data_IF_376034188170
#
_entry.id   IF_376034188170
#
_cell.length_a   1.000
_cell.length_b   1.000
_cell.length_c   1.000
_cell.angle_alpha   90.00
_cell.angle_beta   90.00
_cell.angle_gamma   90.00
#
_symmetry.space_group_name_H-M   'P 1'
#
loop_
_entity.id
_entity.type
_entity.pdbx_description
1 polymer ?
#
# COMPACT_ATOMS: atom_id res chain seq x y z
N UNK A 1 -25.38 -5.56 -7.10
CA UNK A 1 -24.99 -4.51 -6.86
C UNK A 1 -23.42 -4.62 -6.41
N UNK A 2 -22.26 -3.46 -6.30
CA UNK A 2 -21.60 -3.48 -5.67
C UNK A 2 -21.54 -3.59 -3.90
N UNK A 3 -21.01 -4.51 -3.49
CA UNK A 3 -21.12 -5.37 -2.39
C UNK A 3 -20.74 -3.35 -0.95
N UNK A 4 -21.41 -3.18 -0.36
CA UNK A 4 -20.98 -2.17 1.08
C UNK A 4 -19.69 -1.70 0.86
N UNK A 5 -18.90 -2.52 1.48
CA UNK A 5 -17.59 -2.66 1.34
C UNK A 5 -16.37 -2.65 0.28
N UNK A 6 -16.94 -2.97 -0.37
CA UNK A 6 -16.08 -2.31 -1.76
C UNK A 6 -16.41 -0.97 -2.21
N UNK A 7 -17.68 -0.39 -1.78
CA UNK A 7 -17.85 1.19 -1.87
C UNK A 7 -17.38 2.04 -0.65
N UNK A 8 -17.17 1.67 -0.03
CA UNK A 8 -16.65 1.88 1.80
C UNK A 8 -14.86 1.68 1.63
N UNK A 9 -14.51 1.34 0.56
CA UNK A 9 -13.15 0.77 0.62
C UNK A 9 -12.62 2.19 -0.20
N UNK A 10 -13.50 2.03 -1.40
CA UNK A 10 -12.89 3.48 -2.56
C UNK A 10 -13.37 4.81 -1.62
N UNK A 11 -14.43 4.62 -1.10
CA UNK A 11 -14.43 6.11 -0.69
C UNK A 11 -13.52 6.22 0.76
N UNK A 12 -12.93 5.12 0.97
CA UNK A 12 -11.39 5.57 2.30
C UNK A 12 -10.57 6.15 1.24
N UNK A 13 -10.57 5.20 0.21
CA UNK A 13 -8.98 5.36 -0.67
C UNK A 13 -9.38 6.90 -1.42
N UNK A 14 -10.25 7.45 -1.57
CA UNK A 14 -10.29 8.55 -2.34
C UNK A 14 -9.89 9.77 -1.19
N UNK A 15 -10.75 9.78 -0.37
CA UNK A 15 -10.60 10.36 1.04
C UNK A 15 -9.12 10.43 1.48
N UNK A 16 -8.61 9.89 1.76
CA UNK A 16 -6.95 9.03 2.08
C UNK A 16 -5.82 10.22 0.61
N UNK A 17 -6.44 9.77 -0.13
CA UNK A 17 -5.57 10.36 -1.34
C UNK A 17 -6.05 11.74 -1.36
N UNK A 18 -6.80 12.32 -0.88
CA UNK A 18 -7.47 14.00 -1.02
C UNK A 18 -6.85 14.33 0.57
N UNK A 19 -6.76 13.60 1.29
CA UNK A 19 -6.06 13.82 2.68
C UNK A 19 -7.58 14.60 3.51
N UNK A 20 -8.80 14.31 2.89
CA UNK A 20 -9.73 14.97 3.78
C UNK A 20 -10.11 13.79 5.01
N UNK A 21 -9.16 14.33 6.21
CA UNK A 21 -9.10 13.49 7.01
C UNK A 21 -10.56 13.95 8.02
N UNK A 22 -11.66 14.80 7.71
CA UNK A 22 -13.34 14.71 8.04
C UNK A 22 -13.98 13.68 7.61
N UNK A 23 -13.84 13.36 5.64
CA UNK A 23 -14.57 12.28 5.56
C UNK A 23 -13.87 11.32 6.09
N UNK A 24 -12.41 10.86 6.06
CA UNK A 24 -12.32 9.57 6.81
C UNK A 24 -12.43 9.10 8.44
N UNK A 25 -12.71 10.30 9.20
CA UNK A 25 -13.25 10.59 10.69
C UNK A 25 -14.88 10.48 10.38
N UNK A 26 -15.43 10.31 9.66
CA UNK A 26 -17.09 10.49 9.75
C UNK A 26 -17.32 9.15 8.96
N UNK A 27 -16.16 8.31 8.08
CA UNK A 27 -16.28 6.99 7.28
C UNK A 27 -16.16 5.99 8.65
N UNK A 28 -15.25 6.28 9.62
CA UNK A 28 -14.67 5.57 11.02
C UNK A 28 -15.96 5.67 11.78
N UNK A 29 -16.63 6.25 11.95
CA UNK A 29 -17.90 6.46 13.12
C UNK A 29 -18.90 5.70 12.07
N UNK A 30 -19.38 6.08 10.88
CA UNK A 30 -20.18 5.41 10.08
C UNK A 30 -20.10 3.37 10.37
N UNK A 31 -18.97 3.34 9.99
CA UNK A 31 -18.49 1.99 10.42
C UNK A 31 -18.62 1.30 11.75
N UNK A 32 -18.38 1.73 12.57
CA UNK A 32 -18.37 1.60 13.82
C UNK A 32 -19.56 1.60 14.38
N UNK A 33 -20.61 2.34 13.80
CA UNK A 33 -22.01 2.52 14.36
C UNK A 33 -22.88 1.36 13.82
N UNK A 34 -22.31 0.68 12.33
CA UNK A 34 -23.21 0.12 11.60
C UNK A 34 -22.64 -1.37 11.90
N UNK A 35 -21.57 -1.85 13.21
CA UNK A 35 -20.95 -2.53 13.74
C UNK A 35 -19.83 -3.80 12.62
N UNK A 36 -19.55 -2.88 11.87
CA UNK A 36 -18.35 -3.05 10.77
C UNK A 36 -16.83 -3.02 11.40
N UNK A 37 -16.99 -3.79 12.39
CA UNK A 37 -14.93 -3.28 13.71
C UNK A 37 -13.89 -3.69 12.40
N UNK A 38 -13.59 -4.45 11.54
CA UNK A 38 -12.50 -4.15 10.29
C UNK A 38 -12.28 -3.32 9.61
N UNK A 39 -13.53 -2.56 8.97
CA UNK A 39 -13.62 -1.26 8.15
C UNK A 39 -13.71 -0.41 9.58
N UNK A 40 -14.35 -0.49 10.03
CA UNK A 40 -13.71 0.99 11.36
C UNK A 40 -12.15 0.85 11.60
N UNK A 41 -11.44 -0.49 11.80
CA UNK A 41 -10.11 -0.83 11.72
C UNK A 41 -9.16 0.14 10.81
N UNK A 42 -9.78 -0.27 9.52
CA UNK A 42 -9.40 0.25 8.12
C UNK A 42 -9.18 1.89 8.19
N UNK A 43 -10.48 2.51 8.66
CA UNK A 43 -10.38 4.01 8.70
C UNK A 43 -9.59 4.63 9.29
N UNK A 44 -9.28 3.77 10.62
CA UNK A 44 -8.75 4.28 11.93
C UNK A 44 -7.16 4.31 11.51
N UNK A 45 -6.68 3.48 10.46
CA UNK A 45 -5.30 3.19 10.25
C UNK A 45 -5.12 4.31 9.76
N UNK A 46 -5.65 5.21 8.69
CA UNK A 46 -5.67 6.54 7.94
C UNK A 46 -5.71 7.64 8.77
N UNK A 47 -6.51 7.49 9.93
CA UNK A 47 -6.37 8.59 11.01
C UNK A 47 -5.11 8.60 11.90
N UNK A 48 -4.18 7.60 11.46
CA UNK A 48 -2.71 7.55 12.06
C UNK A 48 -3.06 7.81 13.95
N UNK A 49 -4.13 6.55 14.35
CA UNK A 49 -4.26 6.76 15.63
C UNK A 49 -4.87 5.41 16.26
N UNK A 50 -4.46 4.35 15.36
CA UNK A 50 -4.76 2.93 15.36
C UNK A 50 -3.55 2.62 16.61
N UNK A 51 -4.01 1.76 17.43
CA UNK A 51 -3.48 1.13 18.81
C UNK A 51 -2.39 -0.41 18.21
N UNK A 52 -1.23 -0.41 18.69
CA UNK A 52 -0.22 -1.70 18.78
C UNK A 52 -1.59 -2.98 18.81
N UNK A 53 -2.16 -2.50 19.82
CA UNK A 53 -3.65 -3.93 19.82
C UNK A 53 -4.21 -3.81 18.57
N UNK A 54 -4.59 -3.45 18.18
CA UNK A 54 -5.44 -3.38 17.27
C UNK A 54 -5.20 -3.60 15.73
N UNK A 55 -3.66 -3.02 15.42
CA UNK A 55 -2.77 -3.83 14.54
C UNK A 55 -2.53 -5.39 14.15
N UNK A 56 -2.70 -5.71 16.12
CA UNK A 56 -2.39 -6.97 16.34
C UNK A 56 -3.63 -8.02 15.93
N UNK A 57 -4.70 -6.99 15.88
CA UNK A 57 -6.03 -7.51 15.39
C UNK A 57 -6.62 -7.57 14.14
N UNK A 58 -5.79 -6.48 13.13
CA UNK A 58 -5.64 -6.87 11.99
C UNK A 58 -4.79 -7.87 11.56
N UNK A 59 -3.73 -8.19 12.25
CA UNK A 59 -2.81 -8.94 11.18
C UNK A 59 -3.04 -10.60 11.57
N UNK A 60 -3.80 -10.66 12.99
CA UNK A 60 -4.39 -11.94 13.05
C UNK A 60 -4.92 -12.53 12.38
N UNK A 61 -6.47 -11.23 11.99
CA UNK A 61 -7.57 -11.45 10.76
C UNK A 61 -7.07 -11.68 9.70
N UNK A 62 -5.74 -11.24 9.04
CA UNK A 62 -5.14 -11.08 7.89
C UNK A 62 -4.73 -12.54 7.46
N UNK A 63 -4.11 -13.07 8.61
CA UNK A 63 -3.35 -14.42 8.76
C UNK A 63 -4.50 -15.80 8.87
N UNK A 64 -5.43 -15.40 9.32
CA UNK A 64 -6.79 -16.36 9.54
C UNK A 64 -7.18 -16.83 8.30
N UNK A 65 -6.71 -15.64 7.51
CA UNK A 65 -7.79 -15.78 6.02
C UNK A 65 -6.90 -16.92 4.68
N UNK A 66 -7.48 -17.44 4.09
CA UNK A 66 -6.89 -19.03 3.34
C UNK A 66 -6.68 -17.65 1.81
N UNK A 67 -7.84 -17.13 1.63
CA UNK A 67 -7.95 -16.36 -0.06
C UNK A 67 -8.17 -14.82 0.18
N UNK A 68 -7.34 -14.39 -0.02
CA UNK A 68 -7.16 -12.75 0.10
C UNK A 68 -8.41 -12.14 -1.26
N UNK A 69 -9.08 -11.65 -0.80
CA UNK A 69 -10.35 -11.18 -2.11
C UNK A 69 -9.54 -9.25 -1.87
N UNK A 70 -10.47 -8.68 -2.73
CA UNK A 70 -10.14 -7.23 -2.48
C UNK A 70 -10.13 -6.70 -1.00
N UNK A 71 -10.71 -6.55 -0.08
CA UNK A 71 -10.60 -5.74 0.74
C UNK A 71 -9.58 -6.66 1.79
N UNK A 72 -9.22 -7.86 1.71
CA UNK A 72 -7.69 -7.93 2.70
C UNK A 72 -6.77 -7.49 2.12
N UNK A 73 -6.83 -7.19 0.78
CA UNK A 73 -5.60 -6.73 0.02
C UNK A 73 -5.68 -5.31 0.70
N UNK A 74 -6.85 -4.81 0.69
CA UNK A 74 -6.87 -3.13 1.08
C UNK A 74 -6.40 -3.10 2.72
N UNK A 75 -7.13 -3.63 3.34
CA UNK A 75 -6.86 -4.16 4.40
C UNK A 75 -5.29 -4.01 5.03
N UNK A 76 -4.52 -4.81 4.29
CA UNK A 76 -2.98 -5.35 4.13
C UNK A 76 -2.20 -3.85 4.06
N UNK A 77 -2.91 -3.23 2.67
CA UNK A 77 -1.93 -2.01 2.24
C UNK A 77 -2.18 -0.74 3.28
N UNK A 78 -3.14 -0.78 4.06
CA UNK A 78 -3.46 0.31 4.88
C UNK A 78 -2.70 -0.17 6.59
N UNK A 79 -3.11 -0.99 6.88
CA UNK A 79 -1.60 -1.57 7.93
C UNK A 79 -0.34 -1.62 7.96
N UNK A 80 -0.04 -1.59 6.66
CA UNK A 80 1.64 -1.79 6.61
C UNK A 80 2.28 -0.72 6.72
N UNK A 81 1.96 0.94 6.80
CA UNK A 81 2.51 1.83 7.33
C UNK A 81 2.72 1.62 9.28
N UNK A 82 2.03 0.47 9.78
CA UNK A 82 1.76 0.57 11.71
C UNK A 82 2.51 -0.83 12.03
N UNK A 83 3.04 -1.76 11.07
CA UNK A 83 3.30 -2.66 11.75
C UNK A 83 4.83 -2.91 11.44
N UNK A 84 5.84 -3.88 12.44
CA UNK A 84 7.49 -4.27 12.39
C UNK A 84 7.38 -5.00 11.03
N UNK A 85 8.93 -5.06 10.60
CA UNK A 85 9.06 -5.92 9.52
C UNK A 85 9.25 -7.16 9.92
N UNK A 86 9.00 -7.50 11.15
CA UNK A 86 8.91 -9.29 11.18
C UNK A 86 7.27 -9.72 10.92
N UNK A 87 6.25 -8.81 11.56
CA UNK A 87 5.03 -8.54 10.83
C UNK A 87 4.92 -8.73 9.28
N UNK A 88 5.71 -7.39 8.55
CA UNK A 88 5.19 -7.46 7.24
C UNK A 88 5.84 -8.59 6.64
N UNK A 89 6.92 -9.15 7.35
CA UNK A 89 7.42 -10.39 6.17
C UNK A 89 6.66 -11.96 6.84
N UNK A 90 5.56 -11.81 8.20
CA UNK A 90 4.85 -12.72 8.20
C UNK A 90 4.04 -12.89 7.02
N UNK A 91 3.01 -11.65 7.04
CA UNK A 91 2.42 -10.97 6.20
C UNK A 91 2.67 -11.93 4.55
N UNK A 92 3.45 -11.62 4.03
CA UNK A 92 4.06 -11.66 2.70
C UNK A 92 4.67 -13.28 2.48
N UNK A 93 4.91 -14.21 3.62
CA UNK A 93 5.41 -15.29 3.46
C UNK A 93 4.40 -16.07 2.46
N UNK A 94 3.31 -15.77 2.12
CA UNK A 94 1.83 -16.90 1.54
C UNK A 94 1.13 -15.72 0.30
N UNK A 95 1.86 -14.94 0.63
CA UNK A 95 1.34 -13.39 -0.28
C UNK A 95 0.93 -14.00 -1.73
N UNK A 96 1.93 -13.99 -2.37
CA UNK A 96 1.36 -14.87 -4.35
C UNK A 96 0.45 -15.80 -4.10
N UNK A 97 0.47 -17.04 -2.97
CA UNK A 97 -0.86 -17.92 -3.13
C UNK A 97 -1.85 -17.37 -2.52
N UNK A 98 -1.84 -16.94 -1.66
CA UNK A 98 -3.01 -15.99 -1.07
C UNK A 98 -3.68 -15.27 -2.19
N UNK A 99 -3.40 -14.87 -3.51
CA UNK A 99 -3.64 -14.26 -4.31
C UNK A 99 -3.74 -14.29 -5.92
N UNK A 100 -3.60 -15.45 -6.24
CA UNK A 100 -3.21 -16.18 -7.41
C UNK A 100 -4.41 -15.95 -8.30
N UNK A 101 -5.60 -16.25 -7.76
CA UNK A 101 -6.82 -16.49 -8.23
C UNK A 101 -7.45 -14.98 -8.77
N UNK A 102 -7.12 -13.71 -8.11
CA UNK A 102 -7.35 -12.42 -8.39
C UNK A 102 -6.42 -11.66 -9.16
N UNK A 103 -5.25 -12.72 -9.12
CA UNK A 103 -3.90 -11.42 -9.77
C UNK A 103 -4.33 -11.24 -11.46
N UNK A 104 -5.40 -11.92 -12.49
CA UNK A 104 -5.63 -11.25 -13.56
C UNK A 104 -6.33 -10.00 -14.05
N UNK A 105 -7.12 -10.11 -12.95
CA UNK A 105 -8.49 -8.69 -12.45
C UNK A 105 -6.96 -7.43 -12.82
N UNK A 106 -7.37 -5.86 -12.99
CA UNK A 106 -6.66 -5.34 -13.09
C UNK A 106 -7.03 -4.57 -11.29
N UNK A 107 -8.12 -4.32 -11.24
CA UNK A 107 -8.31 -4.07 -9.48
C UNK A 107 -7.42 -4.67 -8.57
N UNK A 108 -7.39 -5.95 -8.71
CA UNK A 108 -6.73 -7.04 -7.62
C UNK A 108 -5.51 -6.54 -7.68
N UNK A 109 -4.61 -6.61 -9.24
CA UNK A 109 -3.08 -6.56 -9.51
C UNK A 109 -3.00 -5.68 -9.38
N UNK A 110 -3.63 -4.50 -9.54
CA UNK A 110 -2.78 -3.18 -9.14
C UNK A 110 -2.76 -2.54 -7.45
N UNK A 111 -3.83 -3.71 -6.41
CA UNK A 111 -3.36 -3.44 -5.27
C UNK A 111 -2.44 -4.11 -5.04
N UNK A 112 -2.12 -5.25 -5.47
CA UNK A 112 -0.99 -6.18 -5.25
C UNK A 112 0.22 -5.72 -5.75
N UNK A 113 0.21 -4.88 -6.62
CA UNK A 113 1.08 -3.86 -7.01
C UNK A 113 1.86 -2.95 -5.98
N UNK A 114 0.64 -2.00 -5.46
CA UNK A 114 0.69 -1.22 -4.86
C UNK A 114 1.38 -1.62 -3.32
N UNK A 115 1.19 -2.84 -2.69
CA UNK A 115 1.32 -3.58 -1.42
C UNK A 115 3.12 -3.98 -1.65
N UNK A 116 3.26 -4.41 -2.93
CA UNK A 116 4.68 -4.88 -2.85
C UNK A 116 5.19 -3.95 -3.32
N UNK A 117 5.25 -2.82 -3.58
CA UNK A 117 5.65 -1.38 -3.73
C UNK A 117 6.66 -0.78 -2.48
N UNK A 118 5.05 -0.31 -1.87
CA UNK A 118 5.26 -0.27 -0.36
C UNK A 118 6.27 -1.18 0.60
N UNK A 119 5.85 -2.44 0.24
CA UNK A 119 6.71 -3.26 1.20
C UNK A 119 8.20 -2.94 0.93
N UNK A 120 8.71 -3.38 -0.66
CA UNK A 120 9.86 -2.54 -0.93
C UNK A 120 10.52 -1.84 -0.30
N UNK A 121 9.81 -0.17 -0.74
CA UNK A 121 10.00 0.97 0.25
C UNK A 121 10.44 0.72 1.75
N UNK A 122 9.83 0.27 2.52
CA UNK A 122 9.73 -0.40 3.82
C UNK A 122 11.35 -0.91 4.09
N UNK A 123 10.82 -2.36 3.28
CA UNK A 123 12.42 -2.99 3.48
C UNK A 123 13.79 -1.95 3.50
N UNK A 124 13.88 -1.50 2.43
CA UNK A 124 14.99 -0.72 1.89
C UNK A 124 14.98 0.50 3.27
N UNK A 125 14.31 0.95 3.56
CA UNK A 125 14.36 1.93 4.66
C UNK A 125 14.72 1.37 5.69
N UNK A 126 14.52 0.29 6.23
CA UNK A 126 14.87 -0.66 7.29
C UNK A 126 16.70 -1.39 6.56
N UNK A 127 17.18 -1.39 5.56
CA UNK A 127 18.49 -1.72 5.30
C UNK A 127 18.29 -3.02 5.17
N UNK A 128 17.05 -3.53 4.35
CA UNK A 128 16.73 -5.17 3.90
C UNK A 128 16.95 -5.20 2.59
N UNK A 129 17.96 -5.25 2.10
CA UNK A 129 18.56 -4.70 0.25
C UNK A 129 17.41 -5.97 -0.32
N UNK A 130 17.76 -7.32 0.21
CA UNK A 130 17.75 -8.56 -0.31
C UNK A 130 16.17 -8.65 -0.59
N UNK A 131 15.57 -8.34 -0.01
CA UNK A 131 13.68 -8.12 0.50
C UNK A 131 13.24 -7.44 -0.45
N UNK A 132 13.92 -6.17 -0.31
CA UNK A 132 13.59 -5.02 -1.25
C UNK A 132 13.76 -5.43 -2.73
N UNK A 133 15.00 -5.79 -3.30
CA UNK A 133 15.35 -6.57 -4.53
C UNK A 133 14.31 -7.15 -5.46
N UNK A 134 14.05 -8.29 -4.33
CA UNK A 134 13.48 -9.15 -4.32
C UNK A 134 11.88 -9.51 -4.78
N UNK A 135 11.33 -8.65 -3.94
CA UNK A 135 9.96 -8.47 -4.12
C UNK A 135 9.98 -7.36 -5.61
N UNK A 136 10.74 -6.36 -5.99
CA UNK A 136 10.64 -5.67 -7.24
C UNK A 136 10.56 -6.86 -8.16
N UNK A 137 11.78 -7.99 -8.19
CA UNK A 137 11.54 -9.68 -9.27
C UNK A 137 10.30 -9.94 -9.44
N UNK A 138 10.13 -10.58 -8.60
CA UNK A 138 9.26 -11.42 -8.06
C UNK A 138 7.72 -10.44 -8.86
N UNK A 139 7.71 -9.33 -8.84
CA UNK A 139 6.64 -8.47 -9.17
C UNK A 139 6.64 -8.38 -11.13
N UNK A 140 7.62 -8.41 -11.59
CA UNK A 140 7.83 -8.46 -12.84
C UNK A 140 6.56 -9.41 -13.72
N UNK A 141 6.21 -10.82 -13.06
CA UNK A 141 5.39 -11.80 -13.49
C UNK A 141 3.76 -10.75 -13.73
N UNK A 142 3.57 -9.94 -13.11
CA UNK A 142 2.38 -9.32 -12.90
C UNK A 142 2.20 -8.42 -13.71
N UNK A 143 2.96 -7.63 -14.26
CA UNK A 143 3.47 -6.59 -15.23
C UNK A 143 3.15 -7.16 -16.38
N UNK A 144 3.76 -8.01 -16.73
CA UNK A 144 3.34 -9.15 -17.96
C UNK A 144 1.70 -9.69 -18.38
N UNK A 145 1.16 -9.42 -17.33
CA UNK A 145 -0.37 -9.66 -16.98
C UNK A 145 -1.35 -8.51 -17.67
N UNK A 146 -0.36 -6.88 -18.44
CA UNK A 146 -1.33 -5.95 -18.69
C UNK A 146 -0.78 -4.60 -18.39
N UNK A 147 -0.50 -3.62 -19.18
CA UNK A 147 -0.43 -2.43 -18.78
C UNK A 147 -1.25 -1.67 -18.30
N UNK A 148 -0.25 -0.89 -16.56
CA UNK A 148 -1.14 -0.18 -15.57
C UNK A 148 0.05 0.70 -15.44
N UNK A 149 0.04 2.00 -15.98
CA UNK A 149 0.71 2.85 -15.88
C UNK A 149 1.00 3.90 -14.63
N UNK A 150 -0.18 3.71 -13.65
CA UNK A 150 -0.13 3.77 -12.06
C UNK A 150 0.38 3.13 -11.61
N UNK A 151 0.53 1.67 -11.35
CA UNK A 151 1.51 0.50 -11.12
C UNK A 151 3.08 1.18 -11.78
N UNK A 152 3.15 1.38 -12.69
CA UNK A 152 4.21 1.90 -13.20
C UNK A 152 5.49 2.78 -12.51
N UNK A 153 3.95 3.92 -12.12
CA UNK A 153 4.76 5.03 -11.72
C UNK A 153 4.98 4.63 -10.14
N UNK A 154 4.03 3.69 -9.51
CA UNK A 154 4.43 3.11 -8.42
C UNK A 154 6.05 2.30 -8.17
N UNK A 155 6.52 1.66 -9.19
CA UNK A 155 7.38 0.77 -9.30
C UNK A 155 8.68 1.89 -9.35
N UNK A 156 8.41 2.72 -9.89
CA UNK A 156 9.44 3.65 -10.16
C UNK A 156 9.96 4.78 -8.67
N UNK A 157 8.62 4.78 -8.25
CA UNK A 157 9.03 5.41 -6.70
C UNK A 157 9.66 4.58 -6.21
N UNK A 158 9.54 3.04 -5.97
CA UNK A 158 10.03 2.17 -4.88
C UNK A 158 11.56 1.81 -5.24
N UNK A 159 11.70 1.47 -7.04
CA UNK A 159 12.95 1.49 -7.30
C UNK A 159 13.74 2.78 -6.73
N UNK A 160 13.65 4.10 -6.95
CA UNK A 160 14.37 4.83 -6.83
C UNK A 160 14.79 5.03 -5.23
N UNK A 161 13.64 4.52 -4.26
CA UNK A 161 14.14 4.27 -2.69
C UNK A 161 15.06 3.67 -2.47
N UNK A 162 14.69 2.58 -3.27
CA UNK A 162 16.40 0.92 -3.44
C UNK A 162 17.35 1.86 -3.91
N UNK A 163 17.26 2.81 -4.94
CA UNK A 163 18.88 3.40 -5.37
C UNK A 163 19.10 3.71 -4.53
N UNK A 164 18.06 4.97 -4.20
CA UNK A 164 18.68 5.94 -2.87
C UNK A 164 18.89 5.59 -1.38
N UNK A 165 18.86 4.10 -1.18
CA UNK A 165 19.65 3.22 -0.06
C UNK A 165 20.18 3.07 -0.46
N UNK A 166 20.77 1.96 -1.13
CA UNK A 166 21.59 0.72 -1.26
C UNK A 166 22.88 1.21 -2.13
N UNK A 167 22.21 2.37 -3.21
CA UNK A 167 23.37 2.56 -4.57
C UNK A 167 23.52 3.88 -4.59
N UNK A 168 22.94 5.32 -5.14
CA UNK A 168 23.04 6.36 -5.33
C UNK A 168 22.17 7.36 -4.61
N UNK A 169 22.66 7.87 -3.50
CA UNK A 169 21.85 9.43 -3.59
C UNK A 169 20.68 10.31 -4.24
N UNK A 170 21.59 10.58 -5.34
CA UNK A 170 21.31 11.72 -6.31
C UNK A 170 20.42 10.91 -7.27
N UNK A 171 21.02 9.59 -7.63
CA UNK A 171 20.10 9.58 -8.88
C UNK A 171 18.72 8.53 -8.36
N UNK A 172 19.11 7.95 -6.75
CA UNK A 172 17.54 7.21 -6.55
C UNK A 172 16.48 8.89 -6.23
N UNK A 173 17.06 10.08 -5.87
CA UNK A 173 16.15 11.05 -5.99
C UNK A 173 15.73 11.89 -6.89
N UNK A 174 16.61 11.68 -7.76
CA UNK A 174 16.31 12.00 -9.32
C UNK A 174 15.18 10.83 -9.97
N UNK A 175 15.04 9.46 -9.75
CA UNK A 175 14.12 8.44 -10.32
C UNK A 175 12.72 8.58 -9.51
N UNK A 176 12.96 9.04 -8.10
CA UNK A 176 11.98 9.59 -7.33
C UNK A 176 11.31 10.90 -7.48
N UNK A 177 11.73 11.63 -8.17
CA UNK A 177 11.29 12.43 -8.53
C UNK A 177 10.57 13.16 -9.60
N UNK A 178 11.17 11.79 -10.82
CA UNK A 178 10.75 12.08 -12.32
C UNK A 178 9.32 10.83 -12.28
N UNK A 179 9.16 10.20 -10.85
CA UNK A 179 7.81 9.16 -10.89
C UNK A 179 6.90 10.76 -10.14
N UNK A 180 7.30 11.31 -9.48
CA UNK A 180 6.20 12.01 -8.68
C UNK A 180 6.06 12.92 -9.80
N UNK A 181 6.67 13.73 -11.19
CA UNK A 181 6.24 14.49 -12.02
C UNK A 181 5.27 14.42 -13.01
N UNK A 182 5.61 12.64 -13.55
CA UNK A 182 4.43 11.92 -13.95
C UNK A 182 3.27 12.12 -12.88
N UNK A 183 2.87 11.69 -12.23
CA UNK A 183 1.43 11.82 -11.12
C UNK A 183 0.91 13.24 -11.60
N UNK A 184 1.65 14.35 -11.71
CA UNK A 184 0.97 15.57 -11.56
C UNK A 184 1.11 16.24 -12.98
N UNK A 185 1.45 15.49 -14.34
CA UNK A 185 1.93 15.79 -15.53
C UNK A 185 -0.05 15.44 -15.88
N UNK A 186 -0.33 14.31 -15.30
CA UNK A 186 -1.40 13.64 -16.11
C UNK A 186 -2.89 13.64 -14.95
N UNK A 187 -2.66 14.82 -14.01
CA UNK A 187 -3.43 15.23 -13.70
C UNK A 187 -3.62 14.84 -11.92
N UNK A 188 -2.56 13.99 -11.71
CA UNK A 188 -3.06 13.49 -10.19
C UNK A 188 -2.49 14.44 -9.43
N UNK A 189 -2.47 15.34 -9.05
CA UNK A 189 -1.79 16.40 -8.07
C UNK A 189 -2.11 15.92 -6.97
N UNK A 190 -2.77 15.53 -6.27
CA UNK A 190 -3.46 15.37 -4.72
C UNK A 190 -2.61 13.87 -5.02
N UNK A 191 -2.32 12.94 -5.88
CA UNK A 191 -1.81 11.61 -5.58
C UNK A 191 -0.06 12.20 -5.32
N UNK A 192 0.14 12.66 -6.01
CA UNK A 192 1.96 13.62 -6.02
C UNK A 192 1.90 14.04 -4.28
N UNK A 193 1.34 14.83 -4.19
CA UNK A 193 1.28 15.02 -2.54
C UNK A 193 1.15 14.30 -1.80
N UNK A 194 -0.04 12.80 -1.46
CA UNK A 194 0.19 11.77 -1.06
C UNK A 194 1.40 11.00 -0.91
N UNK A 195 1.68 10.59 -2.05
CA UNK A 195 3.33 10.00 -1.70
C UNK A 195 4.18 10.88 -1.92
N UNK A 196 4.64 11.84 -1.92
CA UNK A 196 5.41 12.92 -1.52
C UNK A 196 5.79 12.71 0.30
N UNK A 197 4.66 13.01 1.06
CA UNK A 197 4.73 12.94 2.47
C UNK A 197 4.79 11.64 2.55
N UNK A 198 4.24 10.59 2.06
CA UNK A 198 4.55 9.21 2.64
C UNK A 198 6.74 9.20 2.40
N UNK A 199 7.38 9.65 1.33
CA UNK A 199 8.32 9.73 1.07
C UNK A 199 9.56 9.81 2.30
N UNK A 200 8.45 10.66 3.65
CA UNK A 200 9.52 11.28 4.44
C UNK A 200 9.91 10.37 5.53
N UNK A 201 8.74 9.06 5.19
CA UNK A 201 9.37 8.03 6.30
C UNK A 201 10.22 7.01 5.51
N UNK A 202 10.58 7.38 3.76
CA UNK A 202 11.25 5.74 3.64
C UNK A 202 13.01 6.79 3.41
N UNK A 203 13.00 7.97 3.29
CA UNK A 203 14.05 8.79 2.86
C UNK A 203 14.60 9.51 4.09
N UNK A 204 14.97 8.93 5.02
CA UNK A 204 16.03 9.49 6.37
C UNK A 204 17.59 9.94 5.63
N UNK A 205 17.87 10.89 6.36
CA UNK A 205 19.14 11.11 5.96
C UNK A 205 20.32 10.68 6.38
#
# INVERSE_FOLDING_TARGET
>A
MPNYQDFFLLELEEADFSQDLNKIQKLYLEAREAGKHMLSLAAKTRLENISPLEVREIENYLCNVKEWGYFELTLFYFVSDHIDIDQLENLLANFDKRCEKYCRLLKYRRRLLQIAYQSAAIFAAHGERSEAENILEITKKYREMGVDLYAEVLRHLATGIVIFNFEDKDLGRKKINCALGALEEFGGLRLKEFYQRRLEKFLKN
#
